data_IF_666424514260
#
_entry.id   IF_666424514260
#
_cell.length_a   1.000
_cell.length_b   1.000
_cell.length_c   1.000
_cell.angle_alpha   90.00
_cell.angle_beta   90.00
_cell.angle_gamma   90.00
#
_symmetry.space_group_name_H-M   'P 1'
#
loop_
_entity.id
_entity.type
_entity.pdbx_description
1 polymer ?
#
# COMPACT_ATOMS: atom_id res chain seq x y z
N UNK A 1 28.39 -1.79 -16.07
CA UNK A 1 28.56 -3.11 -16.20
C UNK A 1 27.60 -4.09 -16.66
N UNK A 2 28.42 -5.32 -17.04
CA UNK A 2 27.40 -6.41 -17.94
C UNK A 2 27.09 -7.28 -16.90
N UNK A 3 25.27 -6.87 -17.13
CA UNK A 3 24.47 -8.15 -16.86
C UNK A 3 24.23 -9.57 -17.74
N UNK A 4 25.43 -10.21 -17.09
CA UNK A 4 25.01 -11.87 -17.37
C UNK A 4 24.51 -12.35 -16.74
N UNK A 5 22.96 -12.59 -17.27
CA UNK A 5 22.14 -13.79 -16.53
C UNK A 5 22.53 -14.88 -16.95
N UNK A 6 23.22 -15.79 -15.54
CA UNK A 6 23.77 -17.02 -15.67
C UNK A 6 23.45 -17.60 -14.55
N UNK A 7 23.12 -18.72 -15.05
CA UNK A 7 22.00 -20.19 -15.02
C UNK A 7 22.27 -20.60 -13.34
N UNK A 8 23.05 -20.29 -12.83
CA UNK A 8 23.13 -20.61 -11.02
C UNK A 8 22.68 -19.69 -10.45
N UNK A 9 21.20 -19.46 -9.99
CA UNK A 9 20.30 -19.29 -8.94
C UNK A 9 20.79 -20.27 -7.54
N UNK A 10 22.36 -20.57 -7.04
CA UNK A 10 22.30 -21.14 -6.62
C UNK A 10 21.22 -20.78 -4.84
N UNK A 11 20.48 -21.64 -4.07
CA UNK A 11 19.72 -21.14 -2.92
C UNK A 11 20.20 -20.03 -1.87
N UNK A 12 21.93 -20.45 -1.88
CA UNK A 12 22.73 -19.27 -1.31
C UNK A 12 22.64 -18.23 -0.79
N UNK A 13 22.33 -17.64 -2.36
CA UNK A 13 22.09 -15.89 -2.14
C UNK A 13 21.01 -15.80 -1.00
N UNK A 14 19.71 -16.50 -1.51
CA UNK A 14 18.46 -16.12 -1.15
C UNK A 14 18.70 -16.07 0.57
N UNK A 15 19.59 -16.96 1.18
CA UNK A 15 19.69 -16.98 2.37
C UNK A 15 20.40 -15.76 3.06
N UNK A 16 21.55 -15.36 2.74
CA UNK A 16 22.33 -13.98 2.99
C UNK A 16 21.23 -12.58 2.81
N UNK A 17 20.62 -12.19 1.57
CA UNK A 17 19.76 -12.04 1.43
C UNK A 17 18.20 -11.92 2.48
N UNK A 18 18.19 -12.67 2.42
CA UNK A 18 17.47 -13.32 3.57
C UNK A 18 17.39 -12.91 5.19
N UNK A 19 18.92 -12.95 5.34
CA UNK A 19 19.71 -12.24 6.19
C UNK A 19 19.92 -11.08 6.70
N UNK A 20 20.15 -10.15 5.78
CA UNK A 20 20.30 -8.86 5.40
C UNK A 20 18.71 -8.14 5.70
N UNK A 21 17.73 -8.71 4.79
CA UNK A 21 16.56 -7.96 4.99
C UNK A 21 15.85 -8.54 6.51
N UNK A 22 16.07 -9.81 7.50
CA UNK A 22 15.41 -10.44 8.31
C UNK A 22 15.87 -9.12 9.37
N UNK A 23 17.10 -8.41 9.31
CA UNK A 23 17.48 -7.61 10.16
C UNK A 23 17.25 -6.69 10.44
N UNK A 24 15.79 -6.64 9.34
CA UNK A 24 14.60 -5.25 9.70
C UNK A 24 13.46 -5.66 9.52
N UNK A 25 12.24 -5.16 10.08
CA UNK A 25 11.23 -5.24 10.07
C UNK A 25 10.66 -4.62 8.64
N UNK A 26 11.09 -4.30 7.80
CA UNK A 26 10.54 -3.68 6.49
C UNK A 26 10.84 -4.86 5.70
N UNK A 27 12.25 -5.56 5.41
CA UNK A 27 12.15 -6.56 4.64
C UNK A 27 11.54 -7.92 4.88
N UNK A 28 11.04 -8.12 6.63
CA UNK A 28 9.91 -9.28 6.79
C UNK A 28 8.64 -8.99 6.10
N UNK A 29 8.29 -7.62 5.71
CA UNK A 29 6.99 -7.12 5.26
C UNK A 29 6.44 -8.08 3.54
N UNK A 30 8.12 -7.64 2.67
CA UNK A 30 7.72 -8.28 1.79
C UNK A 30 7.64 -9.91 1.65
N UNK A 31 7.93 -10.51 2.73
CA UNK A 31 8.14 -11.82 2.73
C UNK A 31 6.77 -12.32 3.13
N UNK A 32 5.87 -11.80 4.32
CA UNK A 32 4.71 -11.94 5.48
C UNK A 32 3.91 -11.53 4.04
N UNK A 33 3.95 -10.62 3.19
CA UNK A 33 3.31 -9.99 2.27
C UNK A 33 2.56 -11.47 1.47
N UNK A 34 1.37 -11.98 1.73
CA UNK A 34 0.98 -13.36 0.95
C UNK A 34 -0.08 -12.56 -0.06
N UNK A 35 0.05 -12.22 -1.32
CA UNK A 35 -0.97 -12.06 -2.16
C UNK A 35 -2.32 -12.89 -2.03
N UNK A 36 -3.39 -12.56 -2.10
CA UNK A 36 -4.56 -13.58 -2.64
C UNK A 36 -4.21 -13.54 -4.30
N UNK A 37 -4.95 -15.03 -4.71
CA UNK A 37 -4.29 -15.64 -5.42
C UNK A 37 -5.99 -15.79 -6.37
N UNK A 38 -6.43 -14.68 -7.47
CA UNK A 38 -7.52 -14.89 -7.87
C UNK A 38 -7.08 -15.48 -9.45
N UNK A 39 -8.07 -16.76 -9.47
CA UNK A 39 -8.40 -17.19 -10.36
C UNK A 39 -9.17 -16.94 -11.89
N UNK A 40 -7.85 -16.51 -13.01
CA UNK A 40 -9.03 -15.66 -14.17
C UNK A 40 -9.24 -17.03 -15.52
N UNK A 41 -7.96 -18.01 -15.05
CA UNK A 41 -8.72 -19.30 -15.58
C UNK A 41 -8.45 -20.33 -15.30
N UNK A 42 -8.22 -21.70 -15.61
CA UNK A 42 -7.87 -22.67 -15.24
C UNK A 42 -6.26 -22.93 -15.17
N UNK A 43 -5.76 -21.82 -15.63
CA UNK A 43 -4.25 -21.78 -15.80
C UNK A 43 -3.36 -20.51 -15.57
N UNK A 44 -4.14 -19.55 -15.05
CA UNK A 44 -4.00 -18.01 -15.24
C UNK A 44 -4.13 -17.52 -13.61
N UNK A 45 -3.59 -17.10 -12.34
CA UNK A 45 -3.71 -16.90 -11.54
C UNK A 45 -3.28 -15.28 -11.54
N UNK A 46 -3.96 -13.83 -10.92
CA UNK A 46 -3.44 -13.09 -11.01
C UNK A 46 -3.12 -12.81 -9.31
N UNK A 47 -2.21 -12.13 -9.46
CA UNK A 47 -1.59 -12.24 -7.45
C UNK A 47 -2.64 -10.44 -7.15
N UNK A 48 -3.05 -10.25 -6.22
CA UNK A 48 -4.09 -9.87 -5.52
C UNK A 48 -3.14 -9.19 -4.38
N UNK A 49 -2.55 -7.87 -4.01
CA UNK A 49 -2.28 -7.14 -3.22
C UNK A 49 -2.82 -7.16 -1.86
N UNK A 50 -2.77 -7.22 -0.78
CA UNK A 50 -2.96 -8.00 0.63
C UNK A 50 -2.70 -6.97 1.46
N UNK A 51 -1.69 -6.08 0.82
CA UNK A 51 -0.96 -4.37 2.09
C UNK A 51 -0.51 -3.71 0.95
N UNK A 52 -0.40 -2.15 1.64
CA UNK A 52 -0.18 -1.29 0.65
C UNK A 52 2.16 -1.57 0.22
N UNK A 53 2.44 -0.88 -0.82
CA UNK A 53 3.83 -0.99 -0.89
C UNK A 53 4.82 -0.47 0.09
N UNK A 54 5.59 -1.12 -0.18
CA UNK A 54 6.62 -1.16 1.48
C UNK A 54 7.12 -0.31 1.73
N UNK A 55 7.29 0.80 0.33
CA UNK A 55 7.72 2.61 0.29
C UNK A 55 6.87 3.05 0.81
N UNK A 56 5.44 2.75 0.19
CA UNK A 56 4.17 3.44 1.11
C UNK A 56 4.33 3.34 2.58
N UNK A 57 3.94 2.00 3.28
CA UNK A 57 4.46 1.63 4.52
C UNK A 57 5.21 2.00 5.33
N UNK A 58 7.12 2.10 4.38
CA UNK A 58 7.65 2.66 5.74
C UNK A 58 7.36 4.57 5.88
N UNK A 59 7.27 4.84 4.73
CA UNK A 59 6.80 6.22 4.68
C UNK A 59 5.30 6.49 6.00
N UNK A 60 4.41 5.63 5.81
CA UNK A 60 3.36 5.78 6.68
C UNK A 60 4.19 5.71 8.04
N UNK A 61 4.68 4.73 8.42
CA UNK A 61 5.44 4.22 9.44
C UNK A 61 6.57 5.93 10.62
N UNK A 62 7.36 6.13 9.66
CA UNK A 62 8.22 7.06 9.84
C UNK A 62 7.28 8.19 10.45
N UNK A 63 5.95 8.85 9.29
CA UNK A 63 4.90 9.54 9.53
C UNK A 63 4.12 9.59 11.05
N UNK A 64 4.15 8.40 11.61
CA UNK A 64 3.71 7.62 12.66
C UNK A 64 4.28 8.26 14.01
N UNK A 65 6.26 7.35 14.07
CA UNK A 65 7.03 7.74 14.23
C UNK A 65 7.09 9.21 14.77
N UNK A 66 7.25 10.34 14.11
CA UNK A 66 7.25 11.02 14.41
C UNK A 66 6.61 11.91 14.85
N UNK A 67 5.07 12.13 14.78
CA UNK A 67 3.54 12.48 15.56
C UNK A 67 3.93 11.95 16.95
N UNK A 68 4.67 10.88 16.88
CA UNK A 68 4.35 9.78 18.29
C UNK A 68 5.88 10.90 19.32
N UNK A 69 7.50 10.81 18.88
CA UNK A 69 8.31 11.10 19.50
C UNK A 69 7.84 12.86 19.79
N UNK A 70 7.38 13.31 19.31
CA UNK A 70 7.10 14.65 19.24
C UNK A 70 5.94 14.93 20.60
N UNK A 71 5.50 14.03 20.75
CA UNK A 71 3.68 13.97 22.06
C UNK A 71 2.69 14.54 21.27
N UNK A 72 2.66 14.59 19.99
CA UNK A 72 1.80 15.83 19.20
C UNK A 72 0.31 14.72 19.30
N UNK A 73 0.60 13.89 19.87
CA UNK A 73 -0.94 12.78 20.08
C UNK A 73 -2.01 13.48 21.22
N UNK A 74 -1.32 13.95 22.44
CA UNK A 74 -2.25 14.55 23.71
C UNK A 74 -2.90 16.28 22.55
N UNK A 75 -2.45 16.52 21.56
CA UNK A 75 -3.23 18.01 20.97
C UNK A 75 -3.88 17.49 19.38
N UNK A 76 -3.80 16.61 19.38
CA UNK A 76 -4.95 15.60 18.42
C UNK A 76 -6.19 15.77 18.94
N UNK A 77 -6.92 17.42 18.74
CA UNK A 77 -8.28 17.05 18.84
C UNK A 77 -9.06 16.74 17.41
N UNK A 78 -10.40 16.33 17.43
CA UNK A 78 -10.92 15.96 16.41
C UNK A 78 -10.65 17.15 15.13
N UNK A 79 -10.51 18.38 15.14
CA UNK A 79 -10.02 19.23 13.99
C UNK A 79 -8.89 19.44 13.38
N UNK A 80 -7.52 19.15 14.42
CA UNK A 80 -6.61 19.09 14.24
C UNK A 80 -6.36 17.55 13.62
N UNK A 81 -6.56 16.71 13.99
CA UNK A 81 -6.38 15.56 13.27
C UNK A 81 -7.02 15.14 12.19
N UNK A 82 -8.39 15.88 11.72
CA UNK A 82 -8.92 16.11 10.39
C UNK A 82 -8.05 16.26 9.71
N UNK A 83 -7.58 17.84 10.08
CA UNK A 83 -6.34 18.85 9.49
C UNK A 83 -5.17 17.55 8.99
N UNK A 84 -4.91 17.02 9.44
CA UNK A 84 -3.43 16.07 9.74
C UNK A 84 -3.45 15.13 8.72
N UNK A 85 -4.80 14.30 8.96
CA UNK A 85 -5.63 13.39 7.65
C UNK A 85 -5.46 13.94 6.55
N UNK A 86 -6.14 15.15 6.74
CA UNK A 86 -6.19 15.69 4.98
C UNK A 86 -4.54 15.92 4.69
N UNK A 87 -3.59 16.37 5.20
CA UNK A 87 -2.22 17.23 4.91
C UNK A 87 -1.56 15.65 4.09
N UNK A 88 -1.56 14.62 5.00
CA UNK A 88 -0.66 13.27 5.24
C UNK A 88 -1.61 12.68 3.69
N UNK A 89 -3.05 12.37 3.50
CA UNK A 89 -3.87 12.05 2.03
C UNK A 89 -3.14 12.83 1.40
N UNK A 90 -2.99 14.41 1.06
CA UNK A 90 -2.73 14.81 0.14
C UNK A 90 -1.30 14.51 -0.26
N UNK A 91 -0.52 14.52 0.94
CA UNK A 91 0.97 14.22 0.36
C UNK A 91 0.90 12.62 -0.39
N UNK A 92 0.33 11.74 0.22
CA UNK A 92 0.02 10.29 -0.61
C UNK A 92 -0.65 10.64 -1.66
N UNK A 93 -1.49 11.45 -2.44
CA UNK A 93 -1.86 11.55 -3.88
C UNK A 93 -0.96 12.47 -4.58
N UNK A 94 -0.11 13.07 -4.45
CA UNK A 94 0.71 13.61 -4.55
C UNK A 94 2.15 12.46 -5.32
N UNK A 95 2.11 11.61 -4.53
CA UNK A 95 3.29 10.61 -4.88
C UNK A 95 2.41 10.01 -5.86
N UNK A 96 1.40 9.05 -5.06
CA UNK A 96 0.83 8.51 -6.42
C UNK A 96 0.72 8.88 -7.58
N UNK A 97 0.59 10.00 -7.56
CA UNK A 97 0.18 11.10 -9.03
C UNK A 97 1.63 10.60 -9.83
N UNK A 98 2.32 11.35 -9.10
CA UNK A 98 4.13 10.66 -10.09
C UNK A 98 4.30 9.39 -10.37
N UNK A 99 3.40 8.34 -9.36
CA UNK A 99 3.74 7.10 -9.64
C UNK A 99 2.97 6.56 -11.11
N UNK A 100 1.75 7.17 -11.00
CA UNK A 100 1.08 7.14 -11.75
C UNK A 100 1.90 7.39 -13.55
N UNK A 101 2.31 9.02 -13.28
CA UNK A 101 2.94 9.36 -14.77
C UNK A 101 4.45 8.64 -15.27
N UNK A 102 4.94 8.00 -13.99
CA UNK A 102 6.01 7.25 -14.18
C UNK A 102 6.13 5.76 -14.70
N UNK A 103 5.12 4.92 -14.48
CA UNK A 103 4.38 3.37 -13.91
C UNK A 103 4.80 3.00 -15.24
N UNK A 104 5.65 2.10 -15.58
CA UNK A 104 5.40 0.93 -17.03
C UNK A 104 3.44 0.39 -16.58
N UNK A 105 3.77 0.16 -17.70
CA UNK A 105 2.05 -0.77 -18.16
C UNK A 105 2.09 -2.39 -17.65
N UNK A 106 3.30 -2.41 -16.50
CA UNK A 106 2.77 -3.81 -16.18
C UNK A 106 1.83 -4.34 -15.74
N UNK A 107 1.14 -5.14 -15.54
CA UNK A 107 -0.18 -5.82 -14.74
C UNK A 107 0.35 -5.48 -13.10
N UNK A 108 1.64 -6.46 -13.06
CA UNK A 108 1.73 -6.26 -11.31
C UNK A 108 1.87 -5.06 -10.57
N UNK A 109 2.39 -3.91 -11.63
CA UNK A 109 2.80 -2.68 -10.61
C UNK A 109 1.42 -1.66 -10.83
N UNK A 110 0.70 -1.87 -11.60
CA UNK A 110 -0.77 -1.12 -11.77
C UNK A 110 -1.62 -1.93 -10.98
N UNK A 111 -2.03 -3.19 -10.82
CA UNK A 111 -2.54 -4.02 -9.40
C UNK A 111 -1.99 -3.19 -8.21
N UNK A 112 -0.84 -3.30 -7.76
CA UNK A 112 0.20 -2.73 -6.53
C UNK A 112 -0.49 -1.38 -6.64
N UNK A 113 -0.56 -0.35 -7.41
CA UNK A 113 -0.67 0.82 -7.19
C UNK A 113 -2.16 1.09 -7.50
N UNK A 114 -3.32 0.26 -7.91
CA UNK A 114 -4.71 0.73 -7.52
C UNK A 114 -5.08 -0.02 -5.88
N UNK A 115 -4.06 -1.28 -5.79
CA UNK A 115 -4.24 -1.39 -4.65
C UNK A 115 -3.93 -0.60 -2.89
N UNK A 116 -2.69 0.46 -3.27
CA UNK A 116 -2.40 1.20 -2.23
C UNK A 116 -3.22 2.40 -2.81
N UNK A 117 -3.68 2.78 -3.88
CA UNK A 117 -4.58 3.85 -3.85
C UNK A 117 -6.41 3.62 -2.92
N UNK A 118 -6.84 2.19 -3.55
CA UNK A 118 -8.07 2.31 -2.70
C UNK A 118 -7.73 1.83 -1.07
N UNK A 119 -6.73 1.37 -0.71
CA UNK A 119 -5.83 1.54 0.55
C UNK A 119 -5.69 2.42 1.20
N UNK A 120 -5.63 3.65 0.74
CA UNK A 120 -5.18 5.01 1.09
C UNK A 120 -6.42 5.66 1.10
N UNK A 121 -7.45 5.85 0.37
CA UNK A 121 -8.66 6.24 0.20
C UNK A 121 -9.56 5.84 1.31
N UNK A 122 -9.44 4.38 1.88
CA UNK A 122 -10.12 4.07 3.43
C UNK A 122 -9.30 4.62 4.61
N UNK A 123 -8.55 5.08 4.32
CA UNK A 123 -7.47 5.58 5.54
C UNK A 123 -7.86 7.23 5.72
N UNK A 124 -7.41 7.80 4.27
CA UNK A 124 -8.00 8.98 4.16
C UNK A 124 -8.86 9.53 2.73
N UNK A 125 -10.07 9.51 3.27
CA UNK A 125 -11.34 9.80 2.27
C UNK A 125 -11.10 10.86 1.58
N UNK A 126 -10.05 11.05 0.46
CA UNK A 126 -9.90 12.17 -0.69
C UNK A 126 -10.12 11.78 -1.88
N UNK A 127 -10.89 12.07 -2.86
CA UNK A 127 -12.19 11.58 -4.07
C UNK A 127 -10.75 11.73 -4.93
N UNK A 128 -9.13 12.02 -4.84
CA UNK A 128 -8.00 12.24 -5.98
C UNK A 128 -7.80 10.49 -5.61
N UNK A 129 -7.46 9.73 -4.88
CA UNK A 129 -7.21 8.87 -4.66
C UNK A 129 -8.02 7.52 -6.01
N UNK A 130 -9.54 8.14 -6.19
CA UNK A 130 -10.05 7.33 -6.62
C UNK A 130 -10.03 7.61 -8.02
N UNK A 131 -9.82 8.91 -8.35
CA UNK A 131 -8.97 9.30 -9.44
C UNK A 131 -7.78 9.18 -10.52
N UNK A 132 -6.80 8.58 -9.61
CA UNK A 132 -5.62 8.44 -10.02
C UNK A 132 -5.99 6.80 -10.46
N UNK A 133 -6.42 6.09 -9.15
CA UNK A 133 -6.88 4.70 -9.04
C UNK A 133 -7.17 4.29 -10.84
N UNK A 134 -8.66 5.00 -11.16
CA UNK A 134 -9.47 4.99 -12.56
C UNK A 134 -8.27 5.38 -13.84
N UNK A 135 -7.56 6.11 -13.53
CA UNK A 135 -6.52 6.47 -14.24
C UNK A 135 -5.18 5.36 -14.78
N UNK A 136 -4.91 4.39 -13.78
CA UNK A 136 -3.94 3.41 -13.58
C UNK A 136 -4.48 1.75 -13.97
N UNK A 137 -6.02 2.00 -14.09
CA UNK A 137 -6.88 1.39 -14.17
C UNK A 137 -6.99 1.28 -15.63
N UNK A 138 -6.63 2.48 -16.68
CA UNK A 138 -7.12 2.52 -17.63
C UNK A 138 -5.70 2.06 -18.63
N UNK A 139 -4.74 1.75 -17.66
CA UNK A 139 -3.24 1.10 -18.35
C UNK A 139 -3.40 -0.59 -18.23
N UNK A 140 -4.58 -0.96 -18.04
CA UNK A 140 -4.40 -2.57 -17.64
C UNK A 140 -5.60 -3.12 -19.04
N UNK A 141 -5.55 -4.07 -19.40
CA UNK A 141 -6.94 -4.81 -19.82
C UNK A 141 -8.23 -4.75 -18.92
N UNK A 142 -9.25 -4.38 -19.93
CA UNK A 142 -10.34 -3.90 -19.39
C UNK A 142 -10.97 -5.50 -18.56
N UNK A 143 -10.92 -6.79 -18.93
CA UNK A 143 -11.04 -7.78 -18.25
C UNK A 143 -10.52 -8.16 -16.81
N UNK A 144 -9.24 -7.96 -16.96
CA UNK A 144 -8.53 -7.91 -15.56
C UNK A 144 -9.50 -7.21 -14.98
N UNK A 145 -8.87 -5.44 -15.15
CA UNK A 145 -9.56 -4.90 -14.37
C UNK A 145 -11.27 -5.34 -13.40
N UNK A 146 -11.68 -5.62 -14.28
CA UNK A 146 -13.37 -6.11 -13.35
C UNK A 146 -13.00 -7.15 -12.83
N UNK A 147 -12.53 -8.07 -13.24
CA UNK A 147 -12.10 -9.41 -12.13
C UNK A 147 -11.72 -8.68 -10.71
N UNK A 148 -10.62 -7.80 -10.84
CA UNK A 148 -9.73 -7.35 -9.70
C UNK A 148 -10.59 -6.22 -8.88
N UNK A 149 -11.83 -5.65 -9.07
CA UNK A 149 -12.53 -4.69 -8.56
C UNK A 149 -12.80 -5.54 -7.23
N UNK A 150 -13.44 -6.50 -7.29
CA UNK A 150 -13.82 -6.69 -5.71
C UNK A 150 -12.77 -7.60 -4.68
N UNK A 151 -11.84 -8.09 -5.24
CA UNK A 151 -10.43 -8.30 -4.18
C UNK A 151 -9.96 -7.20 -3.77
N UNK A 152 -9.99 -6.90 -5.08
CA UNK A 152 -8.79 -4.93 -4.53
C UNK A 152 -9.84 -4.50 -3.42
N UNK A 153 -11.14 -3.85 -3.62
CA UNK A 153 -11.80 -3.27 -2.79
C UNK A 153 -11.77 -3.84 -1.16
N UNK A 154 -12.15 -5.02 -1.04
CA UNK A 154 -12.51 -6.25 -0.08
C UNK A 154 -10.66 -6.37 0.70
N UNK A 155 -9.76 -6.30 0.15
CA UNK A 155 -8.44 -6.47 0.89
C UNK A 155 -7.95 -4.97 1.53
N UNK A 156 -7.99 -4.01 0.43
CA UNK A 156 -8.12 -2.63 0.55
C UNK A 156 -8.84 -2.13 1.90
N UNK A 157 -9.84 -2.64 2.36
CA UNK A 157 -10.43 -2.46 3.26
C UNK A 157 -10.20 -3.31 4.80
N UNK A 158 -9.85 -4.55 4.31
CA UNK A 158 -9.04 -5.51 5.47
C UNK A 158 -7.89 -4.67 5.44
N UNK A 159 -7.65 -4.27 5.05
CA UNK A 159 -5.92 -3.26 5.31
C UNK A 159 -6.28 -2.31 6.14
N UNK A 160 -6.76 -1.44 5.73
CA UNK A 160 -7.76 -0.33 6.69
C UNK A 160 -8.13 -0.59 8.05
N UNK A 161 -8.91 -1.82 7.77
CA UNK A 161 -8.89 -2.30 9.19
C UNK A 161 -8.63 -2.72 10.08
N UNK A 162 -7.29 -3.57 9.64
CA UNK A 162 -6.07 -4.27 10.40
C UNK A 162 -5.05 -3.15 10.63
N UNK A 163 -5.32 -2.00 10.13
CA UNK A 163 -4.21 -0.59 10.21
C UNK A 163 -5.09 0.36 10.73
N UNK A 164 -6.27 0.13 11.52
CA UNK A 164 -6.63 0.94 12.32
C UNK A 164 -6.27 1.21 13.03
N UNK A 165 -5.31 0.99 14.26
CA UNK A 165 -4.34 1.63 15.37
C UNK A 165 -3.72 2.49 14.84
N UNK A 166 -3.04 2.96 13.30
CA UNK A 166 -2.50 3.99 12.69
C UNK A 166 -3.42 5.21 12.29
N UNK A 167 -4.76 4.52 11.79
CA UNK A 167 -5.58 5.35 12.15
C UNK A 167 -6.55 6.18 13.14
N UNK A 168 -6.10 5.31 14.51
CA UNK A 168 -6.19 6.10 15.58
C UNK A 168 -5.27 6.61 16.26
N UNK A 169 -4.02 6.33 15.88
CA UNK A 169 -3.00 7.34 16.25
C UNK A 169 -2.93 8.98 15.66
N UNK A 170 -2.97 8.57 14.09
CA UNK A 170 -3.48 9.83 13.13
C UNK A 170 -4.65 10.65 13.78
N UNK A 171 -5.68 9.77 13.53
CA UNK A 171 -7.04 9.67 14.07
C UNK A 171 -7.91 9.28 15.47
N UNK A 172 -6.87 10.60 16.01
CA UNK A 172 -7.54 10.53 17.50
C UNK A 172 -8.83 10.50 18.10
N UNK A 173 -9.94 9.57 18.24
CA UNK A 173 -11.07 9.57 18.45
C UNK A 173 -12.28 9.04 17.14
N UNK A 174 -12.75 8.01 17.22
CA UNK A 174 -14.15 7.76 16.58
C UNK A 174 -13.89 6.67 17.42
N UNK A 175 -14.53 6.39 18.60
CA UNK A 175 -15.49 6.12 19.50
C UNK A 175 -15.28 6.03 20.76
N UNK A 176 -16.39 7.24 21.35
CA UNK A 176 -17.13 7.55 22.85
C UNK A 176 -18.07 7.71 23.07
N UNK A 177 -19.29 7.59 22.14
CA UNK A 177 -20.37 7.76 22.14
C UNK A 177 -21.16 6.16 22.06
N UNK A 178 -20.98 5.22 23.29
CA UNK A 178 -22.48 4.82 23.39
C UNK A 178 -22.47 5.19 24.87
#
# INVERSE_FOLDING_TARGET
MNCVINEHFRASNLYSQLLENVSSWYGWMDILQEPEHVKLSETVEILVPTQISSHFYILLTEICSELNQNSLGHLFTKNVTLHVSKQIGHLFTLILQQCLNNCASIPAICVQLIFDCKAFFQMFPDKQFLEISKQIEAKMDPIEVNILQEPLLRNAKLFAQRTAVYKTKICVYENSLI
#
